data_IF_930834059173
#
_entry.id   IF_930834059173
#
_cell.length_a   1.000
_cell.length_b   1.000
_cell.length_c   1.000
_cell.angle_alpha   90.00
_cell.angle_beta   90.00
_cell.angle_gamma   90.00
#
_symmetry.space_group_name_H-M   'P 1'
#
loop_
_entity.id
_entity.type
_entity.pdbx_description
1 polymer ?
#
# COMPACT_ATOMS: atom_id res chain seq x y z
N UNK A 1 21.44 -56.60 -31.08
CA UNK A 1 20.98 -55.54 -29.74
C UNK A 1 19.03 -56.38 -29.61
N UNK A 2 19.14 -56.37 -28.08
CA UNK A 2 17.91 -57.77 -28.24
C UNK A 2 16.81 -56.27 -27.95
N UNK A 3 15.46 -56.59 -28.83
CA UNK A 3 14.48 -55.75 -28.45
C UNK A 3 13.91 -55.87 -27.23
N UNK A 4 14.00 -56.92 -26.67
CA UNK A 4 13.40 -57.89 -25.70
C UNK A 4 13.72 -56.70 -24.48
N UNK A 5 15.23 -56.56 -24.35
CA UNK A 5 15.90 -55.94 -23.41
C UNK A 5 15.27 -54.09 -23.14
N UNK A 6 15.05 -53.69 -24.42
CA UNK A 6 14.65 -52.36 -24.14
C UNK A 6 13.18 -52.47 -23.87
N UNK A 7 12.17 -53.35 -24.11
CA UNK A 7 10.93 -53.29 -23.68
C UNK A 7 11.02 -53.15 -22.24
N UNK A 8 11.74 -54.31 -21.65
CA UNK A 8 11.96 -54.64 -20.02
C UNK A 8 12.51 -53.55 -19.42
N UNK A 9 13.62 -53.07 -19.78
CA UNK A 9 13.94 -51.30 -19.21
C UNK A 9 12.67 -49.89 -19.52
N UNK A 10 12.26 -50.11 -20.44
CA UNK A 10 11.56 -49.16 -20.62
C UNK A 10 10.17 -49.15 -19.94
N UNK A 11 9.29 -50.44 -19.34
CA UNK A 11 8.48 -50.83 -18.35
C UNK A 11 8.61 -50.59 -17.21
N UNK A 12 10.28 -50.92 -16.57
CA UNK A 12 10.67 -50.26 -15.25
C UNK A 12 10.87 -48.87 -14.96
N UNK A 13 11.23 -48.11 -16.15
CA UNK A 13 11.46 -46.80 -15.96
C UNK A 13 9.78 -46.02 -16.09
N UNK A 14 9.10 -46.41 -16.29
CA UNK A 14 7.04 -46.22 -16.07
C UNK A 14 6.57 -46.10 -14.93
N UNK A 15 7.42 -47.49 -14.68
CA UNK A 15 6.55 -48.03 -13.06
C UNK A 15 7.55 -47.33 -12.19
N UNK A 16 8.90 -46.79 -11.90
CA UNK A 16 9.22 -46.06 -11.08
C UNK A 16 9.07 -44.98 -10.98
N UNK A 17 8.56 -44.36 -12.47
CA UNK A 17 7.91 -42.73 -12.72
C UNK A 17 6.81 -42.52 -11.33
N UNK A 18 5.60 -43.37 -12.14
CA UNK A 18 4.64 -43.55 -11.29
C UNK A 18 4.38 -43.34 -9.66
N UNK A 19 5.25 -44.56 -9.46
CA UNK A 19 5.96 -45.01 -7.89
C UNK A 19 6.51 -43.26 -7.22
N UNK A 20 7.05 -42.58 -7.74
CA UNK A 20 7.53 -41.46 -7.66
C UNK A 20 6.47 -40.23 -7.55
N UNK A 21 5.21 -40.45 -8.47
CA UNK A 21 4.42 -39.67 -8.43
C UNK A 21 3.29 -39.73 -7.22
N UNK A 22 3.01 -41.22 -6.99
CA UNK A 22 2.38 -41.67 -5.98
C UNK A 22 2.83 -41.55 -3.98
N UNK A 23 4.22 -41.19 -4.52
CA UNK A 23 5.30 -40.67 -2.92
C UNK A 23 5.11 -40.00 -2.71
N UNK A 24 5.15 -38.95 -3.63
CA UNK A 24 5.09 -37.35 -4.13
C UNK A 24 4.29 -36.44 -2.47
N UNK A 25 4.68 -36.43 -1.42
CA UNK A 25 3.60 -35.55 -0.42
C UNK A 25 3.22 -34.50 -1.45
N UNK A 26 1.56 -34.68 -1.47
CA UNK A 26 1.15 -33.23 -2.05
C UNK A 26 1.23 -32.54 -0.84
N UNK A 27 2.29 -31.06 -0.95
CA UNK A 27 2.31 -29.78 -0.32
C UNK A 27 0.69 -29.92 -0.19
N UNK A 28 0.57 -29.59 0.79
CA UNK A 28 -0.92 -29.47 1.72
C UNK A 28 -0.76 -27.75 1.49
N UNK A 29 -1.37 -26.93 0.57
CA UNK A 29 -1.49 -25.78 0.44
C UNK A 29 -1.83 -25.36 2.21
N UNK A 30 -1.50 -24.53 2.91
CA UNK A 30 -1.99 -23.94 3.91
C UNK A 30 -3.48 -23.51 3.84
N UNK A 31 -4.51 -23.31 5.11
CA UNK A 31 -5.63 -22.56 4.47
C UNK A 31 -5.73 -21.46 4.38
N UNK A 32 -5.65 -20.84 3.41
CA UNK A 32 -6.02 -19.64 2.72
C UNK A 32 -6.26 -18.92 4.07
N UNK A 33 -5.62 -18.00 4.78
CA UNK A 33 -6.20 -17.40 6.12
C UNK A 33 -7.18 -16.21 5.29
N UNK A 34 -8.44 -16.02 5.74
CA UNK A 34 -9.41 -15.81 4.97
C UNK A 34 -8.82 -13.68 4.90
N UNK A 35 -9.21 -13.39 3.89
CA UNK A 35 -8.01 -11.90 4.08
C UNK A 35 -8.60 -10.92 5.37
N UNK A 36 -7.91 -9.87 5.88
CA UNK A 36 -8.56 -9.16 6.96
C UNK A 36 -10.03 -8.29 6.63
N UNK A 37 -11.02 -8.45 7.35
CA UNK A 37 -12.63 -7.38 6.95
C UNK A 37 -11.58 -6.39 6.47
N UNK A 38 -12.11 -6.21 5.40
CA UNK A 38 -12.06 -4.42 4.59
C UNK A 38 -12.71 -3.40 5.77
N UNK A 39 -12.54 -2.68 6.11
CA UNK A 39 -13.05 -2.41 6.61
C UNK A 39 -13.83 -1.37 6.31
N UNK A 40 -15.24 -1.58 6.33
CA UNK A 40 -16.34 -0.28 6.21
C UNK A 40 -16.19 1.28 5.95
N UNK A 41 -16.85 1.91 5.18
CA UNK A 41 -16.67 3.64 5.04
C UNK A 41 -16.58 3.92 6.75
N UNK A 42 -17.55 2.83 7.58
CA UNK A 42 -17.49 3.43 8.84
C UNK A 42 -16.27 3.71 9.60
N UNK A 43 -15.30 2.83 9.33
CA UNK A 43 -13.75 3.30 10.27
C UNK A 43 -12.84 4.17 10.20
N UNK A 44 -12.62 4.89 8.45
CA UNK A 44 -12.39 6.10 7.89
C UNK A 44 -13.32 6.99 8.08
N UNK A 45 -14.72 7.26 8.49
CA UNK A 45 -15.38 8.17 9.64
C UNK A 45 -14.61 8.44 10.80
N UNK A 46 -14.52 7.24 11.62
CA UNK A 46 -13.97 7.23 13.09
C UNK A 46 -12.82 7.90 13.71
N UNK A 47 -11.87 8.17 12.57
CA UNK A 47 -10.46 9.01 12.20
C UNK A 47 -11.27 10.19 12.63
N UNK A 48 -11.97 10.66 11.98
CA UNK A 48 -12.89 11.76 11.53
C UNK A 48 -13.80 12.57 12.91
N UNK A 49 -13.93 11.71 13.49
CA UNK A 49 -14.71 11.64 14.87
C UNK A 49 -13.67 12.11 16.08
N UNK A 50 -12.63 12.20 15.82
CA UNK A 50 -11.87 12.42 17.10
C UNK A 50 -10.95 13.86 17.21
N UNK A 51 -11.64 14.37 15.60
CA UNK A 51 -11.07 16.33 15.25
C UNK A 51 -12.28 16.96 15.82
N UNK A 52 -11.81 18.14 15.87
CA UNK A 52 -12.63 19.30 16.43
C UNK A 52 -13.61 19.54 15.28
N UNK A 53 -14.46 19.92 15.39
CA UNK A 53 -15.71 20.69 14.44
C UNK A 53 -15.39 21.69 13.52
N UNK A 54 -14.26 22.31 14.29
CA UNK A 54 -13.70 23.56 13.89
C UNK A 54 -12.08 23.06 12.92
N UNK A 55 -11.46 22.15 12.85
CA UNK A 55 -10.57 21.75 12.23
C UNK A 55 -11.29 21.03 11.07
N UNK A 56 -12.36 20.42 11.21
CA UNK A 56 -13.25 19.81 9.84
C UNK A 56 -13.68 21.20 8.90
N UNK A 57 -13.90 22.16 9.89
CA UNK A 57 -14.92 23.23 8.66
C UNK A 57 -13.87 23.90 8.14
N UNK A 58 -12.46 24.46 8.86
CA UNK A 58 -11.37 24.99 8.37
C UNK A 58 -10.94 23.81 7.12
N UNK A 59 -10.88 22.97 7.24
CA UNK A 59 -10.02 21.93 6.06
C UNK A 59 -11.35 21.57 4.75
N UNK A 60 -12.58 22.09 5.08
CA UNK A 60 -13.46 21.55 3.78
C UNK A 60 -13.04 23.20 3.46
N UNK A 61 -13.38 24.47 4.00
CA UNK A 61 -12.89 25.76 3.52
C UNK A 61 -11.76 25.75 2.94
N UNK A 62 -10.72 25.40 3.45
CA UNK A 62 -9.24 25.60 2.81
C UNK A 62 -9.32 24.86 1.25
N UNK A 63 -9.60 23.61 1.15
CA UNK A 63 -9.84 22.77 0.38
C UNK A 63 -11.02 23.33 -0.74
N UNK A 64 -11.99 24.40 -0.73
CA UNK A 64 -12.25 24.80 -1.64
C UNK A 64 -11.53 26.21 -2.38
N UNK A 65 -10.59 26.55 -1.09
CA UNK A 65 -9.97 27.78 -1.57
C UNK A 65 -8.88 27.59 -2.53
N UNK A 66 -8.60 26.58 -2.58
CA UNK A 66 -7.14 25.62 -3.31
C UNK A 66 -7.61 24.50 -4.09
N UNK A 67 -8.94 24.49 -4.69
CA UNK A 67 -9.47 23.22 -4.95
C UNK A 67 -8.71 23.84 -6.94
N UNK A 68 -8.46 24.77 -7.05
CA UNK A 68 -7.32 24.97 -8.70
C UNK A 68 -6.43 24.70 -8.68
N UNK A 69 -5.87 24.29 -7.36
CA UNK A 69 -4.16 23.74 -7.59
C UNK A 69 -4.04 22.03 -7.54
N UNK A 70 -5.23 21.16 -7.78
CA UNK A 70 -5.29 19.83 -7.66
C UNK A 70 -5.63 19.00 -8.83
N UNK A 71 -6.17 17.89 -9.57
CA UNK A 71 -4.74 17.35 -8.66
C UNK A 71 -3.33 17.19 -8.99
N UNK A 72 -2.75 16.88 -7.86
CA UNK A 72 -0.88 16.53 -8.14
C UNK A 72 -1.14 15.57 -8.63
N UNK A 73 0.24 15.04 -9.41
CA UNK A 73 0.71 13.26 -10.10
C UNK A 73 2.11 13.64 -10.29
N UNK A 74 3.09 12.52 -9.66
CA UNK A 74 4.24 13.01 -9.91
C UNK A 74 4.08 11.36 -9.86
N UNK A 75 4.63 10.81 -11.23
CA UNK A 75 5.32 9.28 -11.91
C UNK A 75 6.57 9.30 -11.30
N UNK A 76 7.01 7.95 -11.16
CA UNK A 76 8.27 6.94 -11.54
C UNK A 76 9.40 7.60 -10.22
N UNK A 77 8.92 8.40 -9.17
CA UNK A 77 9.57 8.82 -7.36
C UNK A 77 10.86 7.84 -7.49
N UNK A 78 12.25 8.33 -7.70
CA UNK A 78 13.21 7.41 -7.26
C UNK A 78 13.64 7.36 -5.42
N UNK A 79 13.49 6.85 -4.83
CA UNK A 79 13.66 6.46 -3.13
C UNK A 79 15.21 6.30 -3.74
N UNK A 80 15.65 6.88 -2.29
CA UNK A 80 17.14 6.19 -1.88
C UNK A 80 17.69 4.70 -1.74
N UNK A 81 16.41 4.17 -1.22
CA UNK A 81 16.19 2.95 -1.55
C UNK A 81 16.13 2.27 -2.50
N UNK A 82 16.04 2.61 -3.84
CA UNK A 82 16.02 2.07 -4.99
C UNK A 82 14.73 1.34 -5.43
N UNK A 83 13.55 1.67 -4.46
CA UNK A 83 12.02 1.80 -4.77
C UNK A 83 11.81 2.61 -5.51
N UNK A 84 10.85 2.64 -6.62
CA UNK A 84 10.07 4.03 -7.56
C UNK A 84 8.86 3.93 -6.76
N UNK A 85 8.44 5.03 -6.56
CA UNK A 85 7.01 5.12 -6.18
C UNK A 85 6.02 6.17 -7.41
N UNK A 86 5.08 5.92 -7.05
CA UNK A 86 3.72 7.47 -7.76
C UNK A 86 3.04 7.70 -6.91
N UNK A 87 3.10 8.99 -6.54
CA UNK A 87 2.36 10.38 -5.84
C UNK A 87 0.92 10.59 -6.35
N UNK A 88 -0.14 10.77 -5.67
CA UNK A 88 -1.25 10.83 -6.05
C UNK A 88 -1.93 11.50 -5.59
N UNK A 89 -2.04 13.14 -5.73
CA UNK A 89 -2.97 14.15 -4.53
C UNK A 89 -4.17 14.72 -5.02
N UNK A 90 -5.26 14.34 -4.61
CA UNK A 90 -6.54 14.40 -5.25
C UNK A 90 -7.93 14.22 -4.48
N UNK A 91 -9.15 14.48 -5.01
CA UNK A 91 -10.22 14.42 -4.51
C UNK A 91 -11.42 13.91 -4.70
N UNK A 92 -12.61 12.96 -4.44
CA UNK A 92 -13.21 12.81 -5.21
C UNK A 92 -14.37 13.16 -5.13
N UNK A 93 -15.93 13.17 -5.68
CA UNK A 93 -17.18 13.81 -5.13
C UNK A 93 -17.52 13.34 -3.88
N UNK A 94 -17.23 11.67 -3.69
CA UNK A 94 -18.01 10.88 -2.95
C UNK A 94 -17.31 10.87 -2.12
N UNK A 95 -16.51 11.16 -1.45
CA UNK A 95 -15.47 11.64 -0.48
C UNK A 95 -16.00 12.25 0.77
N UNK A 96 -15.84 12.68 1.96
CA UNK A 96 -15.80 13.31 2.64
C UNK A 96 -14.99 14.69 2.54
N UNK A 97 -15.94 15.84 2.27
CA UNK A 97 -15.42 17.38 1.74
C UNK A 97 -14.43 17.93 2.59
N UNK A 98 -14.28 17.29 3.81
CA UNK A 98 -12.59 17.64 4.93
C UNK A 98 -12.02 16.89 4.42
N UNK A 99 -11.51 15.28 3.54
CA UNK A 99 -10.49 15.12 3.35
C UNK A 99 -9.98 15.42 1.81
N UNK A 100 -8.85 15.07 1.94
CA UNK A 100 -7.87 14.97 0.63
C UNK A 100 -7.32 13.72 0.83
N UNK A 101 -6.94 13.45 -0.63
CA UNK A 101 -6.27 12.20 -0.55
C UNK A 101 -4.82 11.92 -1.12
N UNK A 102 -4.18 11.51 -0.25
CA UNK A 102 -2.90 11.63 -0.67
C UNK A 102 -2.15 9.99 -0.65
N UNK A 103 -2.16 9.10 -1.53
CA UNK A 103 -2.35 8.12 -2.06
C UNK A 103 -0.19 7.88 -2.83
N UNK A 104 0.14 6.99 -2.08
CA UNK A 104 1.74 6.81 -2.60
C UNK A 104 1.55 5.00 -2.88
N UNK A 105 2.11 5.00 -4.41
CA UNK A 105 1.94 3.57 -4.72
C UNK A 105 3.61 3.37 -4.94
N UNK A 106 3.72 1.53 -5.19
CA UNK A 106 5.00 1.01 -5.86
C UNK A 106 5.81 0.69 -4.78
N UNK A 107 4.97 0.60 -3.03
CA UNK A 107 5.44 0.40 -1.84
C UNK A 107 4.80 -0.75 -1.55
N UNK A 108 5.91 -1.81 -0.22
CA UNK A 108 4.69 -2.82 0.36
C UNK A 108 4.34 -2.03 1.47
N UNK A 109 3.17 -2.13 1.63
CA UNK A 109 2.46 -1.88 3.09
C UNK A 109 2.09 -3.52 3.87
N UNK A 110 2.93 -4.56 3.86
CA UNK A 110 2.91 -5.31 4.12
C UNK A 110 4.04 -4.76 6.00
N UNK A 111 3.95 -5.52 7.37
CA UNK A 111 4.66 -5.19 7.92
C UNK A 111 4.75 -4.06 8.44
N UNK A 112 3.46 -3.38 8.81
CA UNK A 112 3.16 -1.74 9.58
C UNK A 112 4.29 -1.87 10.67
N UNK A 113 4.59 -2.76 11.75
CA UNK A 113 5.00 -2.49 12.78
C UNK A 113 6.84 -2.61 12.87
N UNK A 114 6.73 -3.07 11.64
CA UNK A 114 8.81 -3.46 11.74
C UNK A 114 9.61 -2.18 10.94
N UNK A 115 9.87 -0.76 12.03
CA UNK A 115 10.35 0.35 11.50
C UNK A 115 11.95 0.04 11.02
N UNK A 116 12.26 -0.78 11.36
CA UNK A 116 13.95 -1.05 10.77
C UNK A 116 13.85 -0.80 9.40
N UNK A 117 14.69 -0.17 9.10
CA UNK A 117 14.86 0.58 8.08
C UNK A 117 15.49 -0.21 7.40
N UNK A 118 16.30 -1.31 7.76
CA UNK A 118 17.59 -2.30 7.50
C UNK A 118 16.46 -3.82 6.79
N UNK A 119 15.06 -4.37 7.71
CA UNK A 119 14.37 -5.27 7.69
C UNK A 119 13.07 -4.19 6.92
N UNK A 120 12.87 -3.56 6.96
CA UNK A 120 11.44 -3.05 6.00
C UNK A 120 12.15 -1.48 5.46
N UNK A 121 12.68 -1.50 4.10
CA UNK A 121 13.05 -0.04 3.19
C UNK A 121 12.02 0.32 2.49
N UNK A 122 10.80 -0.03 2.47
CA UNK A 122 9.23 0.37 2.43
C UNK A 122 9.54 1.97 3.09
N UNK A 123 9.62 1.54 3.98
CA UNK A 123 9.41 2.44 5.24
C UNK A 123 9.96 4.08 5.32
N UNK A 124 11.40 3.90 4.58
CA UNK A 124 12.41 4.98 3.59
C UNK A 124 11.82 5.48 2.77
N UNK A 125 11.07 5.00 1.71
CA UNK A 125 10.94 5.12 0.71
C UNK A 125 9.35 5.72 0.38
N UNK A 126 8.83 5.32 1.91
CA UNK A 126 7.36 6.08 2.24
C UNK A 126 7.61 7.36 2.50
N UNK A 127 8.50 7.43 4.12
CA UNK A 127 8.67 8.97 4.11
C UNK A 127 9.22 9.64 3.21
N UNK A 128 10.53 9.35 2.43
CA UNK A 128 11.01 10.24 0.72
C UNK A 128 9.86 10.38 0.25
N UNK A 129 8.86 9.70 -0.03
CA UNK A 129 7.66 9.80 -1.31
C UNK A 129 6.70 11.17 -0.12
N UNK A 130 6.51 10.75 0.76
CA UNK A 130 5.27 11.52 1.87
C UNK A 130 6.19 13.16 1.57
N UNK A 131 7.61 12.76 2.15
CA UNK A 131 8.03 14.13 2.35
C UNK A 131 7.87 15.14 0.45
N UNK A 132 8.22 14.19 -0.43
CA UNK A 132 8.01 15.17 -2.19
C UNK A 132 6.72 15.19 -2.33
N UNK A 133 5.52 14.28 -1.62
CA UNK A 133 3.86 14.93 -1.85
C UNK A 133 4.01 16.28 -0.87
N UNK A 134 4.22 16.33 0.07
CA UNK A 134 4.24 18.23 1.31
C UNK A 134 4.95 18.78 0.09
N UNK A 135 6.05 18.87 -0.43
CA UNK A 135 6.55 19.79 -1.51
C UNK A 135 5.70 20.03 -2.42
N UNK A 136 5.43 18.66 -3.03
CA UNK A 136 4.22 18.97 -4.39
C UNK A 136 3.29 20.45 -4.07
N UNK A 137 2.84 19.90 -3.08
CA UNK A 137 1.45 20.60 -2.12
C UNK A 137 1.98 22.14 -2.10
N UNK A 138 3.31 22.17 -1.31
CA UNK A 138 3.81 23.33 -1.40
C UNK A 138 4.11 24.45 -2.76
N UNK A 139 4.60 23.43 -3.29
CA UNK A 139 5.05 24.04 -4.74
C UNK A 139 3.45 24.27 -5.48
N UNK A 140 2.87 24.01 -5.25
CA UNK A 140 1.23 24.57 -6.35
C UNK A 140 0.71 25.37 -5.67
N UNK A 141 1.32 25.85 -3.87
CA UNK A 141 1.21 27.20 -3.31
C UNK A 141 -0.02 26.45 -2.07
N UNK A 142 -0.10 25.80 -2.11
CA UNK A 142 -0.80 25.21 -1.03
C UNK A 142 -0.16 24.72 0.32
N UNK A 143 -1.02 24.84 1.65
CA UNK A 143 -0.55 24.51 2.65
C UNK A 143 -0.69 23.18 3.03
N UNK A 144 -0.16 22.22 3.31
CA UNK A 144 -0.16 20.64 3.44
C UNK A 144 -0.69 20.36 4.91
N UNK A 145 -0.73 21.54 6.15
CA UNK A 145 -0.94 21.09 7.19
C UNK A 145 -2.41 21.72 7.42
N UNK A 146 -3.40 22.05 6.42
CA UNK A 146 -4.63 22.30 6.17
C UNK A 146 -5.39 21.09 6.03
N UNK A 147 -4.93 20.01 5.37
CA UNK A 147 -5.63 19.05 4.95
C UNK A 147 -5.69 18.16 5.91
N UNK A 148 -6.62 17.62 5.64
CA UNK A 148 -6.95 16.19 6.81
C UNK A 148 -6.83 14.82 5.61
N UNK A 149 -6.04 14.22 5.41
CA UNK A 149 -5.45 13.40 4.60
C UNK A 149 -6.04 12.16 5.18
N UNK A 150 -6.10 11.01 3.14
CA UNK A 150 -7.01 9.95 3.62
C UNK A 150 -5.40 9.19 2.86
N UNK A 151 -5.29 8.10 2.81
CA UNK A 151 -3.93 7.52 2.67
C UNK A 151 -4.35 6.34 1.22
N UNK A 152 -5.51 6.09 1.51
CA UNK A 152 -6.18 5.00 -0.11
C UNK A 152 -7.45 4.42 0.89
N UNK A 153 -7.85 4.02 -0.42
CA UNK A 153 -9.25 3.06 -0.11
C UNK A 153 -9.18 1.59 0.67
N UNK A 154 -8.09 1.37 0.27
CA UNK A 154 -7.63 0.03 0.71
C UNK A 154 -6.65 -0.17 2.33
N UNK A 155 -7.44 -0.81 3.17
CA UNK A 155 -7.49 -0.53 3.95
C UNK A 155 -6.09 -0.94 5.06
N UNK A 156 -5.38 -2.21 4.79
CA UNK A 156 -4.12 -2.63 5.01
C UNK A 156 -3.31 -1.40 4.51
N UNK A 157 -3.47 -0.37 3.55
CA UNK A 157 -2.56 1.07 2.70
C UNK A 157 -2.99 1.55 3.91
N UNK A 158 -4.24 2.36 4.25
CA UNK A 158 -4.45 3.05 4.89
C UNK A 158 -4.07 3.18 6.49
N UNK A 159 -4.69 2.35 6.97
CA UNK A 159 -3.83 2.15 8.48
C UNK A 159 -2.34 1.44 8.70
N UNK A 160 -1.23 1.04 7.57
CA UNK A 160 0.13 1.30 7.41
C UNK A 160 0.48 2.65 7.30
N UNK A 161 -0.11 3.08 6.76
CA UNK A 161 0.05 4.58 6.04
C UNK A 161 0.08 5.49 7.19
N UNK A 162 -1.29 5.41 7.94
CA UNK A 162 -1.46 6.68 8.84
C UNK A 162 -0.94 6.31 9.91
N UNK A 163 -0.06 4.82 10.27
CA UNK A 163 0.82 4.78 11.51
C UNK A 163 2.22 4.95 10.54
N UNK A 164 2.40 4.85 9.92
CA UNK A 164 4.30 5.21 9.26
C UNK A 164 3.83 7.10 9.20
N UNK A 165 2.91 7.45 9.41
CA UNK A 165 3.08 9.04 9.16
C UNK A 165 3.18 9.42 10.90
N UNK A 166 2.24 9.11 11.77
CA UNK A 166 2.07 9.03 12.88
C UNK A 166 3.82 8.80 13.95
N UNK A 167 4.22 8.05 13.68
CA UNK A 167 5.50 7.02 14.25
C UNK A 167 6.48 7.62 13.68
N UNK A 168 6.72 8.29 12.51
CA UNK A 168 7.70 8.80 11.88
C UNK A 168 7.46 10.50 11.71
N UNK A 169 6.26 10.94 12.12
CA UNK A 169 5.88 12.64 12.65
C UNK A 169 5.75 13.19 11.23
N UNK A 170 5.82 12.82 10.29
CA UNK A 170 5.76 12.99 8.93
C UNK A 170 4.98 14.38 8.84
N UNK A 171 4.12 14.75 9.06
CA UNK A 171 3.43 15.79 8.79
C UNK A 171 3.26 16.84 10.28
N UNK A 172 4.50 17.51 10.05
CA UNK A 172 4.75 18.98 10.86
C UNK A 172 4.96 19.79 9.52
#
# INVERSE_FOLDING_TARGET
>A
MNKKFFIIAFSISIFILILILIISPRKTTPPLSSPPPEPTTTQLRAELTNLTEEKVKNAINYRKLVQDRFPIYLKDFKTSVGITTTINIYSLSDDDPSLMRLEIYGLSYLHKDELDPKKNPNIIAFAESYARALSLIRESGADPTQFIFSYGDRTDIHTTATYWVEQLDLLR
#
